data_IF_453369998408
#
_entry.id   IF_453369998408
#
_cell.length_a   1.000
_cell.length_b   1.000
_cell.length_c   1.000
_cell.angle_alpha   90.00
_cell.angle_beta   90.00
_cell.angle_gamma   90.00
#
_symmetry.space_group_name_H-M   'P 1'
#
loop_
_entity.id
_entity.type
_entity.pdbx_description
1 polymer ?
#
# COMPACT_ATOMS: atom_id res chain seq x y z
N UNK A 1 -46.38 0.37 2.27
CA UNK A 1 -45.04 0.24 3.67
C UNK A 1 -43.62 0.41 2.89
N UNK A 2 -43.83 1.15 4.19
CA UNK A 2 -42.10 1.91 4.06
C UNK A 2 -40.92 0.80 4.03
N UNK A 3 -40.27 0.51 3.16
CA UNK A 3 -38.59 -0.01 3.11
C UNK A 3 -38.37 0.76 3.93
N UNK A 4 -38.05 0.54 4.94
CA UNK A 4 -36.71 1.52 6.12
C UNK A 4 -35.41 0.99 5.79
N UNK A 5 -34.41 1.27 4.61
CA UNK A 5 -33.26 1.14 4.70
C UNK A 5 -32.46 1.43 5.79
N UNK A 6 -31.92 0.55 6.57
CA UNK A 6 -31.21 -0.40 7.24
C UNK A 6 -30.03 1.19 6.95
N UNK A 7 -29.80 1.62 7.98
CA UNK A 7 -28.43 2.38 7.42
C UNK A 7 -26.95 1.45 7.95
N UNK A 8 -26.23 1.49 6.84
CA UNK A 8 -24.76 0.65 6.56
C UNK A 8 -24.26 1.08 7.13
N UNK A 9 -24.39 0.40 8.51
CA UNK A 9 -23.18 0.44 9.64
C UNK A 9 -21.73 0.81 9.06
N UNK A 10 -20.72 2.12 8.70
CA UNK A 10 -19.67 2.27 8.10
C UNK A 10 -18.69 1.63 9.23
N UNK A 11 -18.08 0.21 8.64
CA UNK A 11 -16.99 -0.75 9.16
C UNK A 11 -15.84 0.23 9.40
N UNK A 12 -15.05 0.68 9.99
CA UNK A 12 -13.52 1.49 9.72
C UNK A 12 -12.81 0.11 9.12
N UNK A 13 -11.83 0.26 8.86
CA UNK A 13 -10.71 -0.50 7.74
C UNK A 13 -9.49 0.26 8.80
N UNK A 14 -8.62 -0.70 9.06
CA UNK A 14 -6.81 -0.40 9.00
C UNK A 14 -6.84 -0.26 7.64
N UNK A 15 -6.02 0.35 7.06
CA UNK A 15 -5.46 0.48 5.52
C UNK A 15 -3.83 0.90 5.97
N UNK A 16 -3.09 0.22 5.41
CA UNK A 16 -1.63 -0.04 5.85
C UNK A 16 -1.04 0.88 4.26
N UNK A 17 -0.34 1.93 4.06
CA UNK A 17 0.99 2.14 2.92
C UNK A 17 2.33 1.72 2.93
N UNK A 18 2.53 0.55 2.43
CA UNK A 18 3.52 0.13 2.51
C UNK A 18 4.71 0.83 1.62
N UNK A 19 5.52 2.34 2.37
CA UNK A 19 6.93 2.71 1.45
C UNK A 19 8.02 1.62 1.29
N UNK A 20 7.73 1.06 -0.05
CA UNK A 20 8.74 0.26 -0.12
C UNK A 20 10.20 0.29 -0.77
N UNK A 21 10.41 1.69 -0.63
CA UNK A 21 11.93 2.23 -1.06
C UNK A 21 13.02 2.29 0.15
N UNK A 22 14.33 1.45 0.06
CA UNK A 22 15.15 1.45 0.98
C UNK A 22 16.10 2.57 0.84
N UNK A 23 16.13 3.29 -0.12
CA UNK A 23 17.13 4.40 -0.19
C UNK A 23 16.94 5.69 0.98
N UNK A 24 17.81 5.82 1.47
CA UNK A 24 17.64 7.10 2.95
C UNK A 24 17.24 8.51 2.20
N UNK A 25 17.54 8.84 1.11
CA UNK A 25 17.05 9.76 0.24
C UNK A 25 16.15 9.13 -0.78
N UNK A 26 14.96 8.71 -0.57
CA UNK A 26 13.89 8.11 -1.43
C UNK A 26 13.02 9.21 -1.98
N UNK A 27 12.95 9.71 -2.96
CA UNK A 27 11.81 9.43 -4.02
C UNK A 27 10.45 9.67 -3.92
N UNK A 28 10.74 8.04 -4.22
CA UNK A 28 9.35 7.06 -4.07
C UNK A 28 8.51 7.32 -2.81
N UNK A 29 9.61 7.57 -1.91
CA UNK A 29 8.60 7.81 -0.71
C UNK A 29 7.71 9.20 -0.43
N UNK A 30 8.21 10.32 -1.14
CA UNK A 30 6.88 11.17 -1.66
C UNK A 30 5.84 10.71 -2.13
N UNK A 31 5.74 10.01 -2.64
CA UNK A 31 4.07 9.51 -3.34
C UNK A 31 3.21 8.94 -1.96
N UNK A 32 4.17 8.35 -1.22
CA UNK A 32 3.81 7.21 0.16
C UNK A 32 3.09 8.33 0.95
N UNK A 33 3.91 9.31 1.25
CA UNK A 33 3.04 10.39 1.82
C UNK A 33 2.17 11.08 1.37
N UNK A 34 2.40 11.65 0.64
CA UNK A 34 0.90 12.21 -0.55
C UNK A 34 -0.31 11.16 -0.25
N UNK A 35 -0.20 10.26 -0.51
CA UNK A 35 -1.41 9.12 -0.56
C UNK A 35 -1.62 9.02 0.81
N UNK A 36 -0.91 8.85 1.86
CA UNK A 36 -1.41 8.58 3.08
C UNK A 36 -2.36 10.06 3.73
N UNK A 37 -1.78 11.37 3.33
CA UNK A 37 -2.05 12.98 3.58
C UNK A 37 -4.20 12.21 2.75
N UNK A 38 -3.88 11.86 1.94
CA UNK A 38 -5.14 12.04 0.80
C UNK A 38 -6.40 11.20 1.28
N UNK A 39 -5.61 9.69 1.74
CA UNK A 39 -6.65 8.53 2.12
C UNK A 39 -7.33 8.99 3.58
N UNK A 40 -6.11 9.82 4.24
CA UNK A 40 -6.54 10.10 5.88
C UNK A 40 -7.93 11.47 5.82
N UNK A 41 -7.62 12.06 4.34
CA UNK A 41 -8.73 13.42 4.37
C UNK A 41 -9.98 12.98 3.79
N UNK A 42 -9.85 11.88 2.61
CA UNK A 42 -11.09 11.47 1.76
C UNK A 42 -11.67 10.08 2.40
N UNK A 43 -11.27 9.74 3.33
CA UNK A 43 -11.72 8.67 3.68
C UNK A 43 -12.11 8.85 5.84
N UNK A 44 -12.82 7.47 6.35
CA UNK A 44 -12.87 8.05 7.85
C UNK A 44 -12.19 6.44 8.44
N UNK A 45 -10.96 5.97 7.14
CA UNK A 45 -10.57 4.71 7.84
C UNK A 45 -9.21 4.96 8.74
N UNK A 46 -8.65 3.96 9.73
CA UNK A 46 -7.76 4.40 10.18
C UNK A 46 -6.54 3.87 9.01
N UNK A 47 -6.03 5.28 8.58
CA UNK A 47 -4.77 5.07 8.10
C UNK A 47 -2.99 5.05 8.44
N UNK A 48 -2.13 4.29 8.32
CA UNK A 48 -1.08 4.30 8.72
C UNK A 48 0.11 4.09 7.44
N UNK A 49 1.51 4.21 7.69
CA UNK A 49 2.23 4.47 6.70
C UNK A 49 3.36 3.06 7.14
N UNK A 50 3.85 1.98 6.70
CA UNK A 50 5.26 1.55 7.08
C UNK A 50 6.08 1.86 6.08
N UNK A 51 7.45 2.21 6.21
CA UNK A 51 8.42 2.36 5.55
C UNK A 51 9.23 1.49 5.92
N UNK A 52 9.91 0.78 4.66
CA UNK A 52 10.88 -0.51 4.66
C UNK A 52 12.16 -0.21 5.26
N UNK A 53 12.29 1.31 5.57
CA UNK A 53 13.35 1.90 6.29
C UNK A 53 13.50 1.84 7.56
N UNK A 54 12.68 1.59 8.39
CA UNK A 54 12.24 1.39 9.61
C UNK A 54 12.43 0.21 10.08
N UNK A 55 12.27 -0.85 9.64
CA UNK A 55 12.60 -2.14 9.76
C UNK A 55 14.11 -3.28 9.05
N UNK A 56 14.95 -3.05 10.20
CA UNK A 56 15.94 -3.98 9.86
C UNK A 56 15.20 -5.44 10.38
N UNK A 57 15.13 -6.39 9.02
CA UNK A 57 14.76 -7.66 9.21
C UNK A 57 15.61 -8.27 9.22
N UNK A 58 16.54 -7.78 8.57
CA UNK A 58 17.77 -9.12 7.62
C UNK A 58 17.20 -9.78 7.02
N UNK A 59 18.29 -10.78 6.44
CA UNK A 59 17.56 -11.78 5.36
C UNK A 59 16.85 -12.26 6.22
N UNK A 60 15.84 -13.32 5.50
CA UNK A 60 14.86 -13.84 5.80
C UNK A 60 15.29 -15.59 6.58
N UNK A 61 14.86 -15.34 7.48
CA UNK A 61 15.10 -17.34 8.41
C UNK A 61 13.70 -17.58 8.41
N UNK A 62 13.06 -16.89 9.45
CA UNK A 62 11.43 -17.15 9.71
C UNK A 62 10.58 -16.25 9.63
N UNK A 63 9.45 -17.31 9.30
CA UNK A 63 7.98 -16.00 8.44
C UNK A 63 7.29 -15.85 10.28
N UNK A 64 7.01 -14.75 10.27
CA UNK A 64 5.96 -14.41 11.48
C UNK A 64 4.54 -14.35 10.72
N UNK A 65 4.18 -15.69 11.67
CA UNK A 65 3.06 -16.12 11.22
C UNK A 65 1.53 -15.99 12.42
N UNK A 66 2.31 -15.07 13.25
CA UNK A 66 1.25 -14.59 14.26
C UNK A 66 2.38 -13.88 15.77
N UNK A 67 1.82 -12.87 16.59
CA UNK A 67 2.67 -12.41 17.09
C UNK A 67 3.35 -13.04 18.78
N UNK A 68 3.20 -14.43 18.97
CA UNK A 68 3.94 -15.24 19.68
C UNK A 68 5.13 -15.49 18.96
N UNK A 69 5.15 -15.54 17.86
CA UNK A 69 6.46 -16.38 17.33
C UNK A 69 7.32 -15.18 16.31
N UNK A 70 6.98 -13.53 16.38
CA UNK A 70 7.66 -12.61 15.99
C UNK A 70 8.20 -12.58 17.08
N UNK A 71 10.12 -11.86 17.06
CA UNK A 71 10.74 -11.19 17.67
C UNK A 71 9.79 -10.18 18.18
N UNK A 72 10.58 -9.44 19.37
CA UNK A 72 9.88 -8.51 19.83
C UNK A 72 9.98 -7.18 19.24
N UNK A 73 11.56 -6.66 19.13
CA UNK A 73 11.38 -5.62 18.45
C UNK A 73 11.12 -5.37 16.91
N UNK A 74 10.60 -6.75 16.55
CA UNK A 74 9.52 -6.27 15.34
C UNK A 74 7.95 -6.71 15.45
N UNK A 75 7.41 -6.83 16.83
CA UNK A 75 6.27 -6.59 17.70
C UNK A 75 4.78 -5.76 16.86
N UNK A 76 5.41 -4.35 17.11
CA UNK A 76 4.62 -3.51 16.51
C UNK A 76 4.49 -3.52 14.81
N UNK A 77 5.52 -3.85 14.47
CA UNK A 77 5.27 -4.02 12.53
C UNK A 77 4.57 -4.86 12.57
N UNK A 78 4.65 -6.26 13.35
CA UNK A 78 3.71 -7.23 13.39
C UNK A 78 2.25 -6.74 13.55
N UNK A 79 2.30 -6.81 14.97
CA UNK A 79 0.64 -6.14 14.96
C UNK A 79 0.22 -5.17 13.65
N UNK A 80 0.65 -4.29 12.95
CA UNK A 80 -0.03 -3.54 11.66
C UNK A 80 -0.29 -4.39 11.09
N UNK A 81 0.85 -5.16 10.11
CA UNK A 81 0.80 -6.12 9.47
C UNK A 81 -0.45 -6.80 9.49
N UNK A 82 -0.35 -8.00 10.40
CA UNK A 82 -1.88 -8.51 10.81
C UNK A 82 -3.38 -7.92 10.94
N UNK A 83 -3.07 -6.60 11.49
CA UNK A 83 -4.17 -6.14 11.76
C UNK A 83 -5.02 -5.17 10.41
N UNK A 84 -3.97 -5.07 9.51
CA UNK A 84 -4.10 -4.41 8.33
C UNK A 84 -5.19 -5.29 7.57
N UNK A 85 -6.96 -4.55 7.10
CA UNK A 85 -7.64 -5.42 5.98
C UNK A 85 -7.26 -4.81 4.84
N UNK A 86 -6.32 -3.83 4.09
CA UNK A 86 -5.99 -3.50 2.92
C UNK A 86 -4.72 -3.01 2.98
N UNK A 87 -4.19 -2.77 2.15
CA UNK A 87 -2.82 -2.30 1.77
C UNK A 87 -2.64 -1.60 0.19
N UNK A 88 -1.79 -0.38 0.70
CA UNK A 88 -1.11 0.79 -0.52
C UNK A 88 -0.05 -0.02 -0.77
N UNK A 89 0.60 -0.58 -1.75
CA UNK A 89 2.21 -0.77 -1.80
C UNK A 89 2.31 0.91 -3.13
N UNK A 90 3.60 1.09 -2.50
CA UNK A 90 4.33 2.40 -3.24
C UNK A 90 5.82 2.08 -3.30
N UNK A 91 6.68 1.68 -4.68
CA UNK A 91 7.40 1.09 -4.65
C UNK A 91 8.22 1.50 -5.87
N UNK A 92 9.65 2.07 -5.90
CA UNK A 92 10.16 2.28 -7.25
C UNK A 92 10.44 0.79 -8.24
N UNK A 93 11.10 1.14 -9.32
CA UNK A 93 11.55 0.39 -10.18
C UNK A 93 12.92 -0.32 -10.10
N UNK A 94 13.73 -1.02 -9.73
CA UNK A 94 15.12 -1.81 -9.65
C UNK A 94 15.26 -2.91 -10.64
N UNK A 95 15.25 -2.82 -11.64
CA UNK A 95 16.05 -3.71 -12.97
C UNK A 95 15.39 -4.60 -13.33
N UNK A 96 13.56 -3.73 -13.08
CA UNK A 96 12.36 -4.52 -13.80
C UNK A 96 11.57 -4.93 -12.62
N UNK A 97 11.92 -4.93 -11.45
CA UNK A 97 10.97 -5.58 -10.52
C UNK A 97 10.47 -4.18 -9.52
N UNK A 98 10.34 -4.49 -8.24
CA UNK A 98 9.75 -3.92 -7.11
C UNK A 98 10.82 -4.33 -6.03
N UNK A 99 10.87 -3.05 -4.93
CA UNK A 99 12.60 -3.37 -4.48
C UNK A 99 12.67 -4.79 -3.43
N UNK A 100 14.00 -5.11 -3.36
CA UNK A 100 14.39 -6.18 -2.62
C UNK A 100 13.80 -5.96 -1.08
N UNK A 101 13.61 -4.75 -0.73
CA UNK A 101 13.41 -4.28 0.47
C UNK A 101 11.75 -4.75 0.49
N UNK A 102 10.80 -4.17 -0.11
CA UNK A 102 9.47 -4.22 0.08
C UNK A 102 9.67 -6.06 -0.08
N UNK A 103 9.99 -6.83 -1.15
CA UNK A 103 9.75 -8.10 -0.93
C UNK A 103 10.37 -9.06 0.39
N UNK A 104 11.56 -8.51 0.59
CA UNK A 104 11.70 -8.87 1.99
C UNK A 104 10.86 -8.58 3.14
N UNK A 105 10.40 -7.65 3.13
CA UNK A 105 9.06 -7.51 4.26
C UNK A 105 8.05 -8.19 3.95
N UNK A 106 7.63 -8.34 2.91
CA UNK A 106 6.15 -8.74 2.39
C UNK A 106 6.66 -10.58 2.61
N UNK A 107 7.84 -11.49 2.39
CA UNK A 107 8.01 -12.71 2.89
C UNK A 107 8.22 -13.13 4.15
N UNK A 108 8.80 -12.05 5.13
CA UNK A 108 8.49 -12.05 6.55
C UNK A 108 7.22 -12.36 7.35
N UNK A 109 6.54 -12.11 6.83
CA UNK A 109 5.24 -12.56 6.92
C UNK A 109 3.76 -13.38 6.20
N UNK A 110 3.09 -14.14 6.91
CA UNK A 110 2.13 -14.90 6.55
C UNK A 110 0.91 -14.48 4.91
N UNK A 111 0.40 -15.53 4.80
CA UNK A 111 -0.33 -14.84 3.82
C UNK A 111 -1.09 -13.41 3.75
N UNK A 112 -1.48 -12.80 3.36
CA UNK A 112 -2.71 -11.96 3.25
C UNK A 112 -3.57 -12.15 2.48
N UNK A 113 -4.18 -13.13 2.85
CA UNK A 113 -5.43 -13.70 2.13
C UNK A 113 -6.73 -12.73 1.97
N UNK A 114 -7.10 -12.52 0.93
CA UNK A 114 -8.21 -11.82 0.45
C UNK A 114 -8.49 -10.25 1.39
N UNK A 115 -7.78 -9.53 1.19
CA UNK A 115 -7.04 -8.21 1.49
C UNK A 115 -6.94 -7.64 -0.24
N UNK A 116 -7.42 -6.37 -0.01
CA UNK A 116 -7.53 -5.23 -1.55
C UNK A 116 -5.81 -4.71 -1.02
N UNK A 117 -5.09 -4.69 -2.52
CA UNK A 117 -4.09 -4.30 -2.63
C UNK A 117 -4.21 -3.37 -4.08
N UNK A 118 -3.67 -2.05 -3.36
CA UNK A 118 -3.41 -1.18 -4.21
C UNK A 118 -2.13 -0.91 -4.81
N UNK A 119 -1.57 -1.04 -6.02
CA UNK A 119 0.03 -0.64 -6.75
C UNK A 119 0.15 0.64 -7.10
N UNK A 120 0.95 1.43 -6.60
CA UNK A 120 1.60 2.90 -6.65
C UNK A 120 2.90 2.45 -7.21
N UNK A 121 3.58 2.70 -8.48
CA UNK A 121 5.17 2.50 -8.83
C UNK A 121 5.47 4.20 -9.10
N UNK A 122 6.78 4.18 -8.45
CA UNK A 122 7.29 6.02 -9.42
C UNK A 122 8.42 5.77 -9.53
N UNK A 123 9.36 6.76 -10.05
CA UNK A 123 10.33 6.66 -10.79
C UNK A 123 10.52 8.07 -11.23
N UNK A 124 11.99 8.45 -11.31
CA UNK A 124 12.14 9.73 -12.21
C UNK A 124 12.23 9.90 -13.57
N UNK A 125 12.07 8.38 -13.84
CA UNK A 125 12.38 7.98 -15.16
C UNK A 125 11.07 8.08 -15.35
N UNK A 126 10.84 8.64 -17.51
CA UNK A 126 9.66 8.45 -18.17
C UNK A 126 8.75 7.16 -18.24
N UNK A 127 8.85 5.86 -17.89
CA UNK A 127 8.42 4.69 -17.81
C UNK A 127 7.23 4.38 -16.12
N UNK A 128 7.57 5.67 -14.99
CA UNK A 128 6.77 5.32 -13.66
C UNK A 128 7.62 4.24 -13.17
N UNK A 129 7.96 2.86 -13.63
CA UNK A 129 7.98 2.02 -12.48
C UNK A 129 7.15 0.93 -13.25
N UNK A 130 6.69 1.29 -14.42
CA UNK A 130 5.65 0.40 -14.76
C UNK A 130 6.17 -1.13 -14.68
N UNK A 131 7.61 -1.42 -15.13
CA UNK A 131 7.88 -3.34 -14.91
C UNK A 131 7.82 -3.96 -13.78
N UNK A 132 7.91 -2.87 -12.40
CA UNK A 132 7.80 -3.18 -11.31
C UNK A 132 6.03 -3.45 -11.25
N UNK A 133 5.10 -2.62 -11.15
CA UNK A 133 3.69 -2.75 -11.34
C UNK A 133 3.43 -4.21 -11.60
N UNK A 134 4.23 -4.56 -12.97
CA UNK A 134 3.79 -5.55 -13.73
C UNK A 134 4.15 -7.17 -12.61
N UNK A 135 5.31 -6.75 -11.97
CA UNK A 135 5.76 -8.02 -11.03
C UNK A 135 4.95 -7.88 -9.99
N UNK A 136 4.00 -6.83 -9.47
CA UNK A 136 3.64 -6.68 -8.44
C UNK A 136 2.29 -7.48 -8.48
N UNK A 137 1.70 -7.42 -10.01
CA UNK A 137 0.40 -8.44 -9.88
C UNK A 137 0.64 -9.44 -10.34
N UNK A 138 1.84 -10.10 -10.05
CA UNK A 138 2.24 -11.44 -10.19
C UNK A 138 2.52 -11.94 -8.45
N UNK A 139 3.11 -10.92 -7.59
CA UNK A 139 2.98 -11.12 -6.43
C UNK A 139 2.08 -11.11 -5.50
N UNK A 140 0.95 -10.25 -5.52
CA UNK A 140 -0.35 -10.11 -4.99
C UNK A 140 -0.89 -11.32 -4.83
N UNK A 141 -1.61 -12.11 -5.91
CA UNK A 141 -2.26 -12.72 -6.31
C UNK A 141 -1.20 -14.19 -5.31
N UNK A 142 -0.04 -14.24 -5.52
CA UNK A 142 1.02 -15.48 -4.83
C UNK A 142 0.81 -15.26 -3.09
N UNK A 143 0.45 -13.66 -2.62
CA UNK A 143 0.17 -13.65 -1.19
C UNK A 143 -1.43 -13.78 -0.86
N UNK A 144 -1.83 -14.16 -1.57
CA UNK A 144 -3.45 -14.40 -2.28
C UNK A 144 -4.73 -12.81 -1.45
N UNK A 145 -3.98 -12.04 -2.18
CA UNK A 145 -4.58 -11.08 -1.92
C UNK A 145 -5.18 -10.80 -3.32
N UNK A 146 -5.77 -9.48 -3.41
CA UNK A 146 -6.92 -9.31 -4.43
C UNK A 146 -6.07 -7.88 -5.27
N UNK A 147 -5.54 -7.74 -6.22
CA UNK A 147 -5.19 -6.58 -6.98
C UNK A 147 -5.93 -5.22 -7.22
N UNK A 148 -5.81 -3.94 -7.19
CA UNK A 148 -6.89 -3.34 -7.16
C UNK A 148 -6.91 -3.58 -8.74
N UNK A 149 -7.62 -2.35 -9.83
CA UNK A 149 -7.86 -2.48 -11.34
C UNK A 149 -7.04 -1.67 -11.47
N UNK A 150 -6.95 -0.47 -10.65
CA UNK A 150 -6.22 0.70 -11.34
C UNK A 150 -5.03 0.87 -10.58
N UNK A 151 -3.92 0.79 -11.69
CA UNK A 151 -2.52 0.94 -11.14
C UNK A 151 -1.73 2.81 -11.33
N UNK A 152 -1.54 3.21 -10.18
CA UNK A 152 -0.85 4.24 -9.88
C UNK A 152 0.59 4.46 -10.76
N UNK A 153 0.74 4.41 -12.03
CA UNK A 153 2.18 4.49 -12.25
C UNK A 153 2.52 5.91 -12.37
N UNK A 154 3.63 6.31 -11.56
CA UNK A 154 4.34 8.30 -11.74
C UNK A 154 5.83 8.19 -12.30
N UNK A 155 5.43 8.53 -13.72
CA UNK A 155 6.58 8.76 -14.14
C UNK A 155 7.21 10.10 -13.20
N UNK A 156 8.20 10.70 -13.59
CA UNK A 156 9.07 12.23 -13.46
C UNK A 156 8.44 12.11 -11.82
N UNK A 157 8.74 11.60 -11.33
CA UNK A 157 7.91 11.61 -9.50
C UNK A 157 8.58 12.85 -8.71
N UNK A 158 9.64 13.19 -8.75
CA UNK A 158 10.64 14.49 -8.53
C UNK A 158 10.10 15.60 -9.08
N UNK A 159 8.99 15.79 -9.91
CA UNK A 159 8.56 17.24 -10.52
C UNK A 159 7.12 16.87 -10.44
N UNK A 160 6.36 15.88 -9.74
CA UNK A 160 5.34 15.72 -9.42
C UNK A 160 5.12 15.81 -7.63
N UNK A 161 5.53 15.79 -6.69
CA UNK A 161 5.82 15.74 -5.39
C UNK A 161 7.22 16.38 -5.14
N UNK A 162 6.85 17.53 -3.88
CA UNK A 162 8.21 18.33 -3.37
C UNK A 162 8.59 16.87 -2.05
N UNK A 163 9.47 17.22 -1.36
CA UNK A 163 10.17 16.42 -0.49
C UNK A 163 8.77 16.11 0.86
N UNK A 164 7.96 17.40 1.07
CA UNK A 164 7.09 16.85 1.93
C UNK A 164 5.60 16.12 1.35
N UNK A 165 5.75 15.78 0.16
CA UNK A 165 4.84 14.65 -0.55
C UNK A 165 3.33 15.64 -0.89
N UNK A 166 3.59 17.16 -1.13
CA UNK A 166 2.72 18.40 -1.53
C UNK A 166 2.69 18.05 -3.39
N UNK A 167 1.41 18.09 -3.89
CA UNK A 167 1.28 17.72 -4.93
C UNK A 167 1.70 19.01 -6.11
N UNK A 168 2.70 18.89 -6.99
CA UNK A 168 3.30 20.13 -7.83
C UNK A 168 2.47 20.08 -9.68
N UNK A 169 2.02 18.72 -9.76
CA UNK A 169 1.20 18.73 -11.09
C UNK A 169 -0.04 18.53 -10.87
N UNK A 170 -0.95 19.48 -10.66
CA UNK A 170 -2.66 19.54 -10.65
C UNK A 170 -3.32 18.29 -11.54
N UNK A 171 -2.25 18.11 -13.16
CA UNK A 171 -2.75 17.62 -13.52
C UNK A 171 -2.87 16.14 -13.62
N UNK A 172 -2.79 15.38 -12.70
CA UNK A 172 -1.98 14.29 -11.80
C UNK A 172 -3.32 13.96 -11.18
N UNK A 173 -3.78 14.94 -10.68
CA UNK A 173 -4.60 14.90 -9.42
C UNK A 173 -5.86 13.90 -9.92
N UNK A 174 -6.53 13.92 -11.10
CA UNK A 174 -7.20 13.12 -11.10
C UNK A 174 -6.99 11.51 -11.53
N UNK A 175 -5.42 11.54 -11.79
CA UNK A 175 -5.49 9.94 -11.87
C UNK A 175 -5.14 9.37 -10.00
N UNK A 176 -4.99 9.97 -9.42
CA UNK A 176 -4.59 9.85 -8.23
C UNK A 176 -6.10 9.16 -7.51
N UNK A 177 -7.20 10.67 -7.93
CA UNK A 177 -8.71 10.20 -7.35
C UNK A 177 -9.21 9.55 -8.49
N UNK A 178 -8.87 8.75 -9.17
CA UNK A 178 -9.47 7.35 -9.51
C UNK A 178 -8.80 6.27 -8.78
N UNK A 179 -7.36 6.22 -8.84
CA UNK A 179 -6.61 5.26 -8.09
C UNK A 179 -7.65 5.12 -7.07
N UNK A 180 -7.43 6.05 -6.06
CA UNK A 180 -7.96 6.05 -4.60
C UNK A 180 -9.46 5.33 -4.57
N UNK A 181 -10.20 5.72 -5.28
CA UNK A 181 -11.86 5.60 -5.77
C UNK A 181 -11.71 3.96 -5.96
N UNK A 182 -10.96 3.32 -6.74
CA UNK A 182 -11.32 2.16 -7.33
C UNK A 182 -10.42 1.28 -6.46
N UNK A 183 -9.26 1.41 -4.95
CA UNK A 183 -8.80 1.03 -4.16
C UNK A 183 -10.04 0.92 -3.35
N UNK A 184 -10.61 1.76 -2.71
CA UNK A 184 -11.38 2.12 -1.82
C UNK A 184 -12.79 1.10 -2.05
N UNK A 185 -13.44 1.17 -2.92
CA UNK A 185 -14.45 0.57 -3.57
C UNK A 185 -13.75 -1.12 -3.67
N UNK A 186 -12.59 -1.49 -3.78
CA UNK A 186 -12.08 -2.69 -3.36
C UNK A 186 -12.56 -3.36 -2.24
N UNK A 187 -11.80 -2.46 -1.45
CA UNK A 187 -11.89 -2.96 -0.16
C UNK A 187 -12.61 -3.06 0.49
N UNK A 188 -13.51 -2.13 0.75
CA UNK A 188 -15.02 -1.88 1.48
C UNK A 188 -15.65 -3.36 0.64
N UNK A 189 -15.77 -3.52 -0.80
CA UNK A 189 -16.23 -4.62 -0.85
C UNK A 189 -15.93 -6.13 -1.05
N UNK A 190 -14.88 -6.44 0.01
CA UNK A 190 -14.03 -7.88 0.69
C UNK A 190 -14.35 -7.42 1.93
N UNK A 191 -15.00 -6.59 2.82
CA UNK A 191 -14.88 -6.73 4.06
C UNK A 191 -16.53 -7.57 4.19
N UNK A 192 -16.43 -8.34 5.61
CA UNK A 192 -17.16 -9.34 5.49
C UNK A 192 -18.41 -8.33 6.26
N UNK A 193 -20.06 -8.86 5.02
CA UNK A 193 -20.88 -8.33 5.51
C UNK A 193 -21.22 -8.54 6.81
N UNK A 194 -22.12 -7.96 7.57
CA UNK A 194 -22.39 -7.15 8.73
C UNK A 194 -23.64 -7.67 8.60
N UNK A 195 -24.35 -9.36 9.13
CA UNK A 195 -25.64 -9.38 8.74
C UNK A 195 -26.06 -8.92 10.22
#
# INVERSE_FOLDING_TARGET
MAVQKLAKKEKFMNIEIISGSPRTASITHRLAIFLEKELKEKTNHNIGAIDVRDWDLGLLNNVFTNLQVTPDKFKPLAERMFAADAFVIVTPEYNGSYSPALQNLLDHFSKQSRKAFAIATASTGALGGTRSSQQMLLLIPALFGIPSPYLLITPNVDKKFDAEGNLLDDSFKKVIDTFIAEFIWLAESLQPKVN
#
